data_IF_359897977701
#
_entry.id   IF_359897977701
#
_cell.length_a   1.000
_cell.length_b   1.000
_cell.length_c   1.000
_cell.angle_alpha   90.00
_cell.angle_beta   90.00
_cell.angle_gamma   90.00
#
_symmetry.space_group_name_H-M   'P 1'
#
loop_
_entity.id
_entity.type
_entity.pdbx_description
1 polymer ?
#
# COMPACT_ATOMS: atom_id res chain seq x y z
N UNK A 1 6.55 -14.58 -4.60
CA UNK A 1 5.65 -13.81 -5.92
C UNK A 1 6.14 -12.53 -5.39
N UNK A 2 6.44 -11.23 -6.77
CA UNK A 2 6.21 -10.03 -6.65
C UNK A 2 5.45 -9.72 -7.69
N UNK A 3 4.84 -8.31 -6.90
CA UNK A 3 3.52 -7.68 -7.75
C UNK A 3 4.22 -6.45 -7.68
N UNK A 4 4.36 -5.27 -8.93
CA UNK A 4 4.64 -4.17 -8.64
C UNK A 4 2.98 -3.19 -8.74
N UNK A 5 2.82 -3.37 -7.78
CA UNK A 5 1.48 -2.86 -7.03
C UNK A 5 1.00 -2.64 -5.75
N UNK A 6 0.15 -1.98 -5.34
CA UNK A 6 -0.45 -1.46 -4.27
C UNK A 6 -1.94 -2.71 -3.79
N UNK A 7 -1.49 -3.36 -2.57
CA UNK A 7 -2.35 -4.57 -2.31
C UNK A 7 -3.38 -3.30 -1.15
N UNK A 8 -4.56 -3.40 -1.11
CA UNK A 8 -5.51 -2.95 -0.18
C UNK A 8 -5.88 -4.29 0.35
N UNK A 9 -5.71 -4.31 1.80
CA UNK A 9 -6.42 -5.59 2.49
C UNK A 9 -6.93 -4.95 3.94
N UNK A 10 -7.68 -5.26 4.91
CA UNK A 10 -8.83 -4.70 5.94
C UNK A 10 -7.80 -4.45 7.21
N UNK A 11 -7.06 -5.65 7.60
CA UNK A 11 -5.84 -6.00 8.87
C UNK A 11 -4.52 -5.58 8.42
N UNK A 12 -3.76 -5.80 9.95
CA UNK A 12 -2.58 -5.85 9.70
C UNK A 12 -2.40 -7.37 9.62
N UNK A 13 -3.04 -8.10 10.17
CA UNK A 13 -2.66 -9.68 10.10
C UNK A 13 -2.95 -9.90 8.94
N UNK A 14 -3.55 -9.39 7.19
CA UNK A 14 -3.70 -9.62 6.42
C UNK A 14 -2.65 -9.36 5.84
N UNK A 15 -1.49 -8.00 6.14
CA UNK A 15 -0.60 -7.61 5.82
C UNK A 15 1.04 -8.50 5.78
N UNK A 16 0.27 -8.76 7.42
CA UNK A 16 1.38 -9.75 8.36
C UNK A 16 1.66 -11.46 7.04
N UNK A 17 0.26 -11.71 7.02
CA UNK A 17 0.39 -13.29 6.20
C UNK A 17 0.67 -12.52 4.92
N UNK A 18 0.49 -11.91 4.35
CA UNK A 18 0.54 -12.18 2.64
C UNK A 18 2.12 -11.46 2.73
N UNK A 19 2.89 -10.47 3.58
CA UNK A 19 4.52 -10.17 3.43
C UNK A 19 4.91 -11.39 3.43
N UNK A 20 4.30 -12.03 3.58
CA UNK A 20 5.77 -13.43 4.23
C UNK A 20 5.97 -14.44 3.24
N UNK A 21 5.50 -14.06 2.18
CA UNK A 21 5.50 -14.45 0.48
C UNK A 21 4.86 -13.51 -0.66
N UNK A 22 4.32 -13.15 -0.85
CA UNK A 22 4.06 -11.32 -1.33
C UNK A 22 5.12 -10.39 -1.05
N UNK A 23 5.89 -9.95 -1.78
CA UNK A 23 6.71 -8.71 -2.55
C UNK A 23 5.82 -7.40 -2.81
N UNK A 24 5.15 -6.69 -2.33
CA UNK A 24 4.44 -5.19 -2.77
C UNK A 24 4.32 -4.58 -1.78
N UNK A 25 3.63 -2.89 -1.84
CA UNK A 25 3.15 -2.38 -0.92
C UNK A 25 1.74 -2.30 -0.64
N UNK A 26 1.78 -2.25 0.69
CA UNK A 26 0.75 -2.89 1.05
C UNK A 26 -0.08 -1.20 1.77
N UNK A 27 -1.56 -1.74 1.71
CA UNK A 27 -2.50 -0.53 2.68
C UNK A 27 -3.39 -1.23 3.11
N UNK A 28 -4.00 -0.88 4.41
CA UNK A 28 -4.74 -1.06 5.33
C UNK A 28 -6.13 -0.01 5.43
N UNK A 29 -7.10 -1.01 5.35
CA UNK A 29 -8.39 0.27 5.23
C UNK A 29 -8.23 0.99 6.78
N UNK A 30 -7.95 0.00 7.83
CA UNK A 30 -8.55 0.29 9.25
C UNK A 30 -9.75 0.19 9.65
N UNK A 31 -10.82 -0.35 8.65
CA UNK A 31 -12.09 -0.63 8.82
C UNK A 31 -13.29 0.11 7.67
N UNK A 32 -14.27 0.51 8.05
CA UNK A 32 -15.08 1.28 7.22
C UNK A 32 -14.23 2.53 6.71
N UNK A 33 -13.88 3.55 7.24
CA UNK A 33 -13.51 5.07 7.26
C UNK A 33 -12.04 4.60 6.68
N UNK A 34 -11.78 5.00 5.36
CA UNK A 34 -10.53 4.89 4.84
C UNK A 34 -9.77 6.96 5.04
N UNK A 35 -8.65 6.62 5.77
CA UNK A 35 -8.06 8.05 5.50
C UNK A 35 -8.04 8.54 4.45
N UNK A 36 -8.62 10.26 4.19
CA UNK A 36 -8.30 10.62 3.00
C UNK A 36 -7.18 11.05 1.85
N UNK A 37 -6.07 11.18 3.05
CA UNK A 37 -4.75 10.94 2.82
C UNK A 37 -4.30 9.42 2.13
N UNK A 38 -4.88 8.41 2.75
CA UNK A 38 -4.34 6.98 2.42
C UNK A 38 -4.90 6.70 0.43
N UNK A 39 -6.14 7.49 0.53
CA UNK A 39 -7.09 7.27 -0.31
C UNK A 39 -6.23 7.80 -1.85
N UNK A 40 -5.64 8.89 -1.34
CA UNK A 40 -4.82 10.07 -2.16
C UNK A 40 -3.88 9.61 -2.74
N UNK A 41 -3.15 8.72 -2.35
CA UNK A 41 -1.99 7.32 -2.09
C UNK A 41 -2.37 6.73 -2.80
N UNK A 42 -3.06 5.68 -2.79
CA UNK A 42 -3.87 4.61 -3.53
C UNK A 42 -4.16 5.47 -5.10
N UNK A 43 -4.94 6.17 -5.20
CA UNK A 43 -4.49 7.06 -6.46
C UNK A 43 -3.52 7.28 -7.15
N UNK A 44 -2.76 8.02 -6.78
CA UNK A 44 -1.35 7.87 -6.86
C UNK A 44 -0.59 7.02 -7.74
N UNK A 45 -0.90 6.00 -7.14
CA UNK A 45 -0.14 4.40 -7.10
C UNK A 45 -1.18 4.23 -8.51
N UNK A 46 -2.18 4.21 -8.70
CA UNK A 46 -3.46 3.59 -9.96
C UNK A 46 -2.97 4.46 -10.85
N UNK A 47 -2.02 5.75 -10.92
CA UNK A 47 -1.93 6.62 -12.39
C UNK A 47 -0.40 5.94 -12.95
N UNK A 48 0.22 5.27 -12.49
CA UNK A 48 1.15 3.83 -13.37
C UNK A 48 1.42 2.47 -12.07
N UNK A 49 0.71 2.04 -11.73
CA UNK A 49 1.07 0.44 -11.14
C UNK A 49 -0.16 0.12 -10.43
N UNK A 50 -0.66 -1.16 -10.63
CA UNK A 50 -1.73 -1.50 -9.91
C UNK A 50 -2.14 -1.67 -8.79
N UNK A 51 -3.47 -1.63 -8.67
CA UNK A 51 -4.22 -1.13 -7.69
C UNK A 51 -4.98 -2.11 -7.25
N UNK A 52 -4.56 -3.44 -6.27
CA UNK A 52 -5.27 -4.71 -6.30
C UNK A 52 -6.06 -4.64 -4.82
N UNK A 53 -7.46 -4.71 -4.77
CA UNK A 53 -8.49 -5.27 -3.72
C UNK A 53 -8.81 -6.20 -3.24
N UNK A 54 -8.13 -6.97 -1.71
CA UNK A 54 -8.05 -8.02 -1.38
C UNK A 54 -8.93 -8.00 0.16
N UNK A 55 -10.33 -8.12 0.24
CA UNK A 55 -10.52 -8.38 1.66
C UNK A 55 -11.18 -9.38 1.35
N UNK A 56 -11.74 -9.40 2.86
CA UNK A 56 -12.56 -10.74 3.20
C UNK A 56 -14.16 -10.95 2.26
N UNK A 57 -14.58 -12.40 2.29
CA UNK A 57 -15.40 -12.37 0.98
C UNK A 57 -16.92 -12.36 1.99
N UNK A 58 -16.56 -11.97 3.28
CA UNK A 58 -18.22 -11.61 4.16
C UNK A 58 -18.37 -10.21 3.71
N UNK A 59 -20.28 -10.07 4.31
CA UNK A 59 -20.33 -8.83 3.93
C UNK A 59 -19.43 -7.32 4.49
N UNK A 60 -18.88 -7.36 5.70
CA UNK A 60 -18.06 -6.44 6.02
C UNK A 60 -17.16 -6.46 4.83
N UNK A 61 -16.77 -7.30 4.49
CA UNK A 61 -15.04 -7.22 3.24
C UNK A 61 -15.81 -6.58 1.91
N UNK A 62 -17.00 -6.87 1.50
CA UNK A 62 -17.42 -6.72 0.21
C UNK A 62 -18.00 -5.45 0.86
N UNK A 63 -18.66 -4.69 1.45
CA UNK A 63 -19.18 -3.30 1.83
C UNK A 63 -17.71 -2.42 2.17
N UNK A 64 -16.42 -2.64 2.31
CA UNK A 64 -15.40 -2.12 2.44
C UNK A 64 -14.55 -1.79 0.89
N UNK A 65 -15.08 -3.14 0.15
CA UNK A 65 -14.46 -3.37 -1.58
C UNK A 65 -15.10 -2.34 -2.12
N UNK A 66 -16.64 -2.30 -2.43
CA UNK A 66 -17.31 -1.20 -2.94
C UNK A 66 -16.98 0.28 -2.75
N UNK A 67 -17.11 0.78 -1.40
CA UNK A 67 -16.49 1.96 -0.53
C UNK A 67 -15.09 2.10 -1.03
N UNK A 68 -14.23 1.44 -1.73
CA UNK A 68 -12.44 1.75 -1.89
C UNK A 68 -12.99 1.49 -3.77
N UNK A 69 -13.77 0.73 -4.26
CA UNK A 69 -14.21 1.40 -5.44
C UNK A 69 -15.10 2.31 -6.14
N UNK A 70 -15.60 2.87 -4.86
CA UNK A 70 -16.36 3.96 -5.05
C UNK A 70 -15.34 5.47 -5.19
N UNK A 71 -13.97 5.11 -4.47
CA UNK A 71 -13.03 6.23 -3.94
C UNK A 71 -11.66 5.99 -4.54
N UNK A 72 -11.54 4.75 -5.41
CA UNK A 72 -10.20 4.84 -5.97
C UNK A 72 -10.29 4.06 -7.41
N UNK A 73 -10.36 4.91 -8.72
CA UNK A 73 -10.92 4.29 -9.96
C UNK A 73 -9.90 2.97 -10.28
N UNK A 74 -10.10 2.27 -11.42
CA UNK A 74 -9.36 1.15 -12.21
C UNK A 74 -8.76 0.16 -11.25
N UNK A 75 -9.73 0.10 -9.67
CA UNK A 75 -9.00 -1.36 -8.95
C UNK A 75 -9.54 -2.46 -9.63
N UNK A 76 -8.44 -3.25 -8.68
CA UNK A 76 -8.63 -5.28 -9.29
C UNK A 76 -9.16 -5.78 -8.16
N UNK A 77 -10.29 -6.05 -7.97
CA UNK A 77 -10.87 -7.10 -7.25
C UNK A 77 -10.71 -8.61 -7.47
N UNK A 78 -9.86 -9.16 -6.44
CA UNK A 78 -9.17 -10.36 -6.13
C UNK A 78 -10.10 -10.28 -5.11
N UNK A 79 -10.86 -11.55 -5.46
CA UNK A 79 -11.59 -12.81 -4.57
C UNK A 79 -11.07 -14.01 -3.90
N UNK A 80 -11.27 -14.58 -2.67
CA UNK A 80 -10.54 -15.89 -2.82
C UNK A 80 -11.95 -16.90 -2.40
N UNK A 81 -11.91 -17.72 -2.56
CA UNK A 81 -12.74 -18.59 -2.47
C UNK A 81 -13.09 -19.46 -0.41
N UNK A 82 -14.34 -18.25 -0.42
CA UNK A 82 -14.21 -18.74 1.15
C UNK A 82 -14.63 -20.02 1.62
N UNK A 83 -14.60 -21.47 1.00
CA UNK A 83 -14.22 -22.86 1.63
C UNK A 83 -12.66 -22.64 1.89
N UNK A 84 -12.17 -21.85 1.21
CA UNK A 84 -10.55 -22.18 1.65
C UNK A 84 -10.13 -21.43 2.64
N UNK A 85 -10.94 -20.01 2.89
CA UNK A 85 -10.70 -18.89 3.72
C UNK A 85 -11.11 -18.87 4.80
N UNK A 86 -10.91 -20.73 5.67
CA UNK A 86 -11.39 -20.91 7.19
C UNK A 86 -10.08 -21.53 7.89
N UNK A 87 -10.06 -21.06 9.23
CA UNK A 87 -9.01 -21.60 9.44
C UNK A 87 -9.58 -21.38 11.33
N UNK A 88 -9.80 -22.62 11.83
CA UNK A 88 -10.62 -22.48 13.21
C UNK A 88 -11.59 -21.74 13.67
N UNK A 89 -12.78 -21.79 12.84
CA UNK A 89 -13.80 -20.91 12.66
C UNK A 89 -13.95 -19.94 12.24
N UNK A 90 -12.90 -19.22 12.10
CA UNK A 90 -12.99 -17.52 11.50
C UNK A 90 -12.25 -18.05 9.89
N UNK A 91 -12.81 -16.51 9.00
CA UNK A 91 -13.07 -16.80 7.48
C UNK A 91 -12.02 -15.25 7.42
N UNK A 92 -11.48 -15.32 6.63
CA UNK A 92 -10.83 -14.02 5.89
C UNK A 92 -9.53 -14.47 5.48
N UNK A 93 -8.96 -13.58 4.69
CA UNK A 93 -7.28 -12.79 4.48
C UNK A 93 -6.23 -14.00 4.90
N UNK A 94 -6.14 -13.76 6.04
CA UNK A 94 -5.37 -14.34 7.05
C UNK A 94 -5.46 -15.43 7.36
N UNK A 95 -6.70 -16.11 7.04
CA UNK A 95 -7.25 -17.35 7.32
C UNK A 95 -6.81 -18.49 6.03
N UNK A 96 -6.55 -17.62 4.72
CA UNK A 96 -6.67 -18.72 3.73
C UNK A 96 -5.29 -19.56 3.96
N UNK A 97 -5.55 -20.16 2.94
CA UNK A 97 -3.77 -21.28 2.30
C UNK A 97 -2.90 -20.09 1.62
N UNK A 98 -1.62 -20.15 1.71
CA UNK A 98 -0.56 -19.41 0.61
C UNK A 98 -1.02 -19.68 -0.60
N UNK A 99 -1.20 -21.09 -1.04
CA UNK A 99 -1.86 -21.77 -2.81
C UNK A 99 -2.62 -21.22 -3.25
N UNK A 100 -3.84 -20.82 -2.19
CA UNK A 100 -4.85 -20.44 -2.61
C UNK A 100 -4.71 -18.18 -2.92
N UNK A 101 -4.13 -17.61 -1.89
CA UNK A 101 -3.69 -16.62 -2.39
C UNK A 101 -2.92 -16.06 -3.46
N UNK A 102 -1.58 -17.15 -3.51
CA UNK A 102 -0.87 -17.02 -4.95
C UNK A 102 -1.52 -18.21 -6.04
N UNK A 103 -2.29 -18.28 -6.31
CA UNK A 103 -2.99 -18.49 -7.23
C UNK A 103 -3.99 -17.47 -7.98
N UNK A 104 -4.88 -16.52 -6.76
CA UNK A 104 -5.66 -15.91 -6.89
C UNK A 104 -4.95 -14.34 -7.50
N UNK A 105 -3.38 -14.29 -6.55
CA UNK A 105 -2.78 -12.89 -6.98
C UNK A 105 -2.09 -13.25 -8.74
N UNK A 106 -1.46 -14.69 -8.87
CA UNK A 106 -0.98 -15.46 -10.16
C UNK A 106 -1.08 -13.89 -11.62
N UNK A 107 -2.15 -13.91 -12.01
CA UNK A 107 -2.34 -12.71 -13.19
C UNK A 107 -1.63 -11.60 -13.27
N UNK A 108 -1.57 -11.14 -11.42
CA UNK A 108 -0.44 -9.78 -11.66
C UNK A 108 1.03 -10.05 -10.91
N UNK A 109 1.46 -10.69 -10.95
CA UNK A 109 2.94 -11.08 -10.95
C UNK A 109 3.83 -10.86 -11.45
N UNK A 110 4.49 -10.03 -11.53
CA UNK A 110 5.80 -9.55 -12.34
C UNK A 110 7.19 -11.14 -12.61
N UNK A 111 6.93 -11.29 -14.06
CA UNK A 111 8.14 -12.04 -14.29
C UNK A 111 9.66 -11.82 -14.39
N UNK A 112 9.65 -10.44 -13.93
CA UNK A 112 11.19 -9.95 -13.47
C UNK A 112 11.28 -9.17 -12.76
N UNK A 113 12.49 -8.76 -11.95
CA UNK A 113 12.87 -7.73 -11.02
C UNK A 113 12.58 -6.84 -10.67
N UNK A 114 12.63 -6.15 -10.12
CA UNK A 114 11.96 -4.65 -9.98
C UNK A 114 12.92 -3.68 -9.52
N UNK A 115 13.54 -2.47 -10.06
CA UNK A 115 14.54 -1.42 -9.97
C UNK A 115 13.17 -0.39 -9.53
N UNK A 116 13.29 -0.50 -7.71
CA UNK A 116 12.37 0.33 -6.77
C UNK A 116 14.03 1.48 -6.88
N UNK A 117 13.15 2.66 -6.60
CA UNK A 117 14.45 3.78 -5.84
C UNK A 117 15.37 3.51 -5.10
N UNK A 118 16.26 4.20 -4.94
CA UNK A 118 17.55 4.24 -4.23
C UNK A 118 17.75 5.20 -2.82
N UNK A 119 16.80 5.89 -2.32
CA UNK A 119 16.45 6.59 -1.41
C UNK A 119 16.80 6.59 -0.33
N UNK A 120 17.56 6.73 0.55
CA UNK A 120 17.80 6.08 1.92
C UNK A 120 17.41 6.73 3.16
N UNK A 121 17.26 6.09 4.17
CA UNK A 121 16.79 7.22 5.45
C UNK A 121 17.76 8.29 5.82
N UNK A 122 19.21 8.29 5.34
CA UNK A 122 20.15 8.85 5.78
C UNK A 122 19.76 10.44 4.33
N UNK A 123 19.74 10.15 3.44
CA UNK A 123 19.32 10.92 2.31
C UNK A 123 17.77 11.93 2.85
N UNK A 124 16.83 11.29 3.52
CA UNK A 124 15.99 11.66 4.13
C UNK A 124 16.01 12.57 5.68
N UNK A 125 17.25 11.60 6.70
CA UNK A 125 17.54 12.70 7.54
C UNK A 125 18.28 13.89 7.19
N UNK A 126 18.85 14.20 6.13
CA UNK A 126 20.10 15.08 5.89
C UNK A 126 19.17 16.23 5.37
N UNK A 127 17.82 15.65 4.84
CA UNK A 127 16.97 16.98 4.81
C UNK A 127 15.48 17.50 5.58
N UNK A 128 16.04 16.64 6.61
CA UNK A 128 15.16 17.13 8.11
C UNK A 128 13.60 16.56 7.62
N UNK A 129 13.32 15.40 6.93
CA UNK A 129 12.33 14.73 6.55
C UNK A 129 12.30 13.82 7.72
N UNK A 130 13.01 13.28 8.16
CA UNK A 130 13.18 12.09 9.09
C UNK A 130 14.21 12.57 10.22
N UNK A 131 13.63 12.14 11.39
CA UNK A 131 14.44 12.08 13.23
C UNK A 131 13.94 13.23 14.30
N UNK A 132 14.30 13.93 15.16
CA UNK A 132 13.34 14.87 15.82
C UNK A 132 13.19 16.19 14.94
N UNK A 133 11.98 16.73 15.44
CA UNK A 133 11.59 17.90 15.17
C UNK A 133 11.37 17.87 13.25
N UNK A 134 10.95 16.44 12.81
CA UNK A 134 10.77 16.24 10.77
C UNK A 134 9.30 16.29 10.81
N UNK A 135 8.56 16.45 11.95
CA UNK A 135 6.68 15.90 11.66
C UNK A 135 6.47 16.93 10.42
N UNK A 136 6.43 18.52 10.16
CA UNK A 136 5.91 19.68 9.83
C UNK A 136 6.94 19.28 7.94
N UNK A 137 8.00 18.91 7.84
CA UNK A 137 8.43 18.98 6.86
C UNK A 137 8.12 17.46 6.31
N UNK A 138 7.87 16.39 7.09
CA UNK A 138 7.69 15.57 6.45
C UNK A 138 5.77 15.70 6.13
N UNK A 139 4.99 16.30 6.47
CA UNK A 139 3.95 16.30 6.34
C UNK A 139 3.69 17.16 5.06
N UNK A 140 4.58 17.79 4.98
CA UNK A 140 4.61 18.83 3.76
C UNK A 140 4.73 17.66 2.24
N UNK A 141 5.91 17.22 2.37
CA UNK A 141 6.41 16.15 1.27
C UNK A 141 4.93 15.06 1.00
N UNK A 142 4.58 14.44 2.15
CA UNK A 142 3.38 13.31 2.16
C UNK A 142 2.38 13.71 1.48
N UNK A 143 1.86 15.05 1.72
CA UNK A 143 0.87 15.97 1.25
C UNK A 143 1.16 16.28 0.22
N UNK A 144 2.31 16.93 -0.19
CA UNK A 144 2.36 17.43 -2.21
C UNK A 144 2.46 16.36 -2.75
N UNK A 145 3.43 15.18 -2.52
CA UNK A 145 3.79 13.92 -2.96
C UNK A 145 2.75 12.90 -2.86
N UNK A 146 1.44 13.36 -2.44
CA UNK A 146 0.39 11.71 -2.02
C UNK A 146 0.71 10.67 -1.63
N UNK A 147 1.61 10.73 -0.72
CA UNK A 147 2.21 9.74 -0.22
C UNK A 147 1.78 9.15 0.96
N UNK A 148 0.28 9.75 1.43
CA UNK A 148 -0.50 8.83 2.39
C UNK A 148 0.26 9.21 3.89
N UNK A 149 -0.53 8.41 5.30
CA UNK A 149 0.06 8.88 6.37
C UNK A 149 1.83 7.76 6.63
N UNK A 150 2.45 8.29 6.54
CA UNK A 150 4.02 7.94 6.98
C UNK A 150 4.76 8.46 8.05
N UNK A 151 5.08 7.20 8.70
CA UNK A 151 6.42 7.37 9.76
C UNK A 151 7.38 7.45 8.84
N UNK A 152 9.08 7.41 9.36
CA UNK A 152 10.05 7.56 8.69
C UNK A 152 10.26 5.96 7.61
N UNK A 153 10.29 5.11 8.18
CA UNK A 153 10.24 3.67 7.18
C UNK A 153 9.32 3.48 6.57
N UNK A 154 8.15 3.71 6.31
CA UNK A 154 6.91 4.00 5.38
C UNK A 154 6.92 5.42 4.02
N UNK A 155 7.90 5.75 4.75
CA UNK A 155 8.12 7.21 3.90
C UNK A 155 8.89 6.82 3.15
N UNK A 156 10.34 6.00 3.49
CA UNK A 156 11.48 5.95 2.60
C UNK A 156 10.70 4.95 1.65
N UNK A 157 10.34 3.42 2.10
CA UNK A 157 9.43 2.66 1.50
C UNK A 157 8.64 3.09 0.25
N UNK A 158 7.56 3.92 0.34
CA UNK A 158 7.12 4.60 -0.74
C UNK A 158 7.48 5.60 -1.59
N UNK A 159 8.23 6.33 -0.97
CA UNK A 159 9.22 7.16 -2.57
C UNK A 159 10.00 6.24 -2.84
N UNK A 160 10.40 5.26 -2.55
CA UNK A 160 11.42 3.98 -3.83
C UNK A 160 10.30 3.78 -4.27
N UNK A 161 9.27 2.61 -3.74
CA UNK A 161 8.29 2.11 -4.69
C UNK A 161 7.83 3.38 -5.38
N UNK A 162 7.59 4.41 -5.43
CA UNK A 162 6.80 5.19 -6.30
C UNK A 162 8.24 5.74 -7.44
N UNK A 163 9.37 5.58 -7.48
CA UNK A 163 10.79 6.14 -7.88
C UNK A 163 10.45 7.55 -8.14
N UNK A 164 10.47 7.89 -6.59
CA UNK A 164 10.19 9.30 -6.87
C UNK A 164 11.69 9.61 -6.36
N UNK A 165 12.48 11.09 -7.25
CA UNK A 165 13.88 11.56 -7.20
C UNK A 165 13.95 12.41 -6.04
N UNK A 166 15.47 12.49 -5.79
CA UNK A 166 15.52 13.17 -4.73
C UNK A 166 15.35 14.80 -4.89
N UNK A 167 15.53 15.71 -6.05
CA UNK A 167 15.02 16.50 -6.71
C UNK A 167 13.42 16.50 -6.75
N UNK A 168 12.65 16.21 -6.78
CA UNK A 168 11.17 16.43 -6.76
C UNK A 168 11.11 16.61 -5.12
N UNK A 169 11.37 15.46 -4.06
CA UNK A 169 11.38 16.02 -2.53
C UNK A 169 11.98 17.40 -2.42
N UNK A 170 13.42 17.91 -2.75
CA UNK A 170 13.80 19.12 -2.35
C UNK A 170 13.36 20.16 -3.13
N UNK A 171 12.21 20.01 -4.36
CA UNK A 171 11.37 20.93 -4.75
C UNK A 171 10.07 21.59 -3.94
N UNK A 172 9.89 20.27 -3.49
CA UNK A 172 8.60 20.19 -2.73
C UNK A 172 8.76 21.09 -1.43
N UNK A 173 9.98 20.71 -0.73
CA UNK A 173 10.41 21.69 0.24
C UNK A 173 10.77 22.90 -0.24
N UNK A 174 11.13 23.11 -0.93
CA UNK A 174 11.58 24.59 -1.52
C UNK A 174 10.28 25.76 -1.54
N UNK A 175 8.97 25.19 -2.16
CA UNK A 175 8.32 25.71 -2.51
C UNK A 175 6.97 25.70 -1.77
N UNK A 176 7.30 24.69 -0.43
CA UNK A 176 6.64 25.05 0.75
C UNK A 176 6.79 26.00 1.92
N UNK A 177 7.62 26.75 1.64
CA UNK A 177 8.48 27.88 2.57
C UNK A 177 7.60 28.73 2.56
#
# INVERSE_FOLDING_TARGET
>A
MIIDGLIIVEGISDVAFLSSFVKAEFMTTGGYTIPKKEIEFAKRVGESKKVIVLTDSDEAGITIRNRINELIPNTYNVLLDINKCNKNGKHGVAESTKEEVIKCLSEYELKTDIEYGKISANDLYKLGIIGPGSKEKREIVTTSLRLGICDGKKLVRRINFLNIKLDEIIEVLESGN
#
